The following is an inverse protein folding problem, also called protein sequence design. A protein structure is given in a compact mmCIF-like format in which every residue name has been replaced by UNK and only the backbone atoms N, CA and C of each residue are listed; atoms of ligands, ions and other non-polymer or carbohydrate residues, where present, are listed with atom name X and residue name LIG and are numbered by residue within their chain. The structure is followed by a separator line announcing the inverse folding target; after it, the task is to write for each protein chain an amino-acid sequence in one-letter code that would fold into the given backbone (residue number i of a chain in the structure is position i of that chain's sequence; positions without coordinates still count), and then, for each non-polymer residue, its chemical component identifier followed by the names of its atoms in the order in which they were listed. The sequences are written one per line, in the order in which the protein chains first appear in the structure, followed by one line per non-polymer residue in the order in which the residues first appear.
data_IF_931115279394
#
_entry.id   IF_931115279394
#
_cell.length_a   1.000
_cell.length_b   1.000
_cell.length_c   1.000
_cell.angle_alpha   90.00
_cell.angle_beta   90.00
_cell.angle_gamma   90.00
#
_symmetry.space_group_name_H-M   'P 1'
#
loop_
_entity.id
_entity.type
_entity.pdbx_description
1 polymer ?
#
# COMPACT_ATOMS: atom_id res chain seq x y z
N UNK A 1 -16.38 -14.43 -2.23
CA UNK A 1 -16.14 -14.87 -0.95
C UNK A 1 -17.27 -13.97 0.10
N UNK A 2 -18.39 -14.87 0.34
CA UNK A 2 -19.90 -14.53 1.19
C UNK A 2 -19.84 -15.05 2.68
N UNK A 3 -19.54 -14.13 3.41
CA UNK A 3 -20.15 -14.79 4.83
C UNK A 3 -21.08 -14.49 5.70
N UNK A 4 -21.83 -16.10 5.92
CA UNK A 4 -23.40 -16.05 6.66
C UNK A 4 -23.38 -15.74 7.82
N UNK A 5 -24.21 -15.04 7.89
CA UNK A 5 -24.42 -14.64 9.78
C UNK A 5 -24.18 -13.06 10.01
N UNK A 6 -24.81 -12.46 11.28
CA UNK A 6 -24.42 -11.02 11.24
C UNK A 6 -23.12 -10.93 13.00
N UNK A 7 -22.50 -11.63 13.19
CA UNK A 7 -21.99 -11.73 14.14
C UNK A 7 -20.08 -11.33 13.91
N UNK A 8 -20.29 -10.50 13.06
CA UNK A 8 -18.49 -10.25 12.83
C UNK A 8 -18.13 -8.80 13.03
N UNK A 9 -18.81 -8.31 13.99
CA UNK A 9 -18.69 -6.91 15.11
C UNK A 9 -18.04 -7.29 16.42
N UNK A 10 -17.14 -6.16 16.71
CA UNK A 10 -16.71 -6.13 17.95
C UNK A 10 -17.21 -6.18 18.91
N UNK A 11 -17.27 -7.13 19.54
CA UNK A 11 -18.38 -7.81 21.03
C UNK A 11 -17.67 -7.12 22.24
N UNK A 12 -18.20 -6.91 22.99
CA UNK A 12 -18.25 -6.58 24.12
C UNK A 12 -17.95 -7.57 25.69
N UNK A 13 -16.88 -7.28 26.48
CA UNK A 13 -16.50 -8.58 26.98
C UNK A 13 -17.70 -9.41 27.47
N UNK A 14 -18.71 -8.91 28.17
CA UNK A 14 -19.65 -9.36 29.08
C UNK A 14 -20.32 -10.26 27.63
N UNK A 15 -20.52 -9.92 26.38
CA UNK A 15 -20.69 -10.81 25.12
C UNK A 15 -20.25 -11.94 25.08
N UNK A 16 -18.84 -11.69 24.86
CA UNK A 16 -17.38 -12.61 25.21
C UNK A 16 -17.56 -13.54 25.86
N UNK A 17 -17.76 -13.36 27.41
CA UNK A 17 -18.20 -13.84 28.73
C UNK A 17 -19.13 -15.03 28.48
N UNK A 18 -20.48 -14.36 27.68
CA UNK A 18 -21.38 -15.34 27.90
C UNK A 18 -21.04 -16.42 26.63
N UNK A 19 -20.97 -15.73 25.53
CA UNK A 19 -20.30 -17.02 24.20
C UNK A 19 -18.60 -18.22 25.03
N UNK A 20 -18.17 -17.42 25.90
CA UNK A 20 -16.64 -18.62 26.38
C UNK A 20 -16.77 -18.84 27.63
N UNK A 21 -18.41 -19.08 28.33
CA UNK A 21 -18.40 -19.63 29.84
C UNK A 21 -17.02 -20.58 30.35
N UNK A 22 -17.29 -21.56 28.92
CA UNK A 22 -16.34 -22.55 29.20
C UNK A 22 -14.81 -22.32 29.35
N UNK A 23 -14.54 -20.85 29.54
CA UNK A 23 -13.51 -20.39 28.95
C UNK A 23 -12.78 -19.35 29.57
N UNK A 24 -13.72 -19.00 30.32
CA UNK A 24 -13.38 -17.82 31.37
C UNK A 24 -11.86 -16.87 31.24
N UNK A 25 -11.20 -17.82 31.71
CA UNK A 25 -9.43 -17.68 31.69
C UNK A 25 -9.32 -17.34 30.22
N UNK A 26 -9.49 -17.66 29.52
CA UNK A 26 -9.22 -17.00 28.38
C UNK A 26 -9.44 -15.27 27.56
N UNK A 27 -10.68 -14.98 28.38
CA UNK A 27 -10.74 -13.60 28.34
C UNK A 27 -10.11 -12.41 28.96
N UNK A 28 -9.75 -13.17 30.06
CA UNK A 28 -8.75 -12.63 31.33
C UNK A 28 -7.43 -12.48 30.82
N UNK A 29 -7.02 -13.74 29.82
CA UNK A 29 -5.74 -13.80 29.45
C UNK A 29 -5.62 -12.46 28.09
N UNK A 30 -6.18 -12.01 27.62
CA UNK A 30 -7.02 -10.53 26.68
C UNK A 30 -6.07 -9.51 27.05
N UNK A 31 -6.57 -9.25 28.25
CA UNK A 31 -5.97 -7.78 29.06
C UNK A 31 -4.47 -8.27 29.95
N UNK A 32 -4.15 -8.99 30.20
CA UNK A 32 -2.85 -9.23 30.72
C UNK A 32 -1.90 -9.47 29.20
N UNK A 33 -2.37 -9.29 27.91
CA UNK A 33 -1.52 -9.91 26.85
C UNK A 33 -1.04 -8.36 26.53
N UNK A 34 -2.85 -7.53 26.75
CA UNK A 34 -2.58 -5.72 26.13
C UNK A 34 -2.40 -5.48 27.35
N UNK A 35 -1.74 -5.73 28.78
CA UNK A 35 -0.50 -4.87 29.34
C UNK A 35 0.88 -5.16 28.83
N UNK A 36 1.36 -6.41 28.34
CA UNK A 36 1.99 -6.71 28.30
C UNK A 36 2.74 -5.90 26.29
N UNK A 37 1.71 -5.55 25.94
CA UNK A 37 1.72 -4.76 25.04
C UNK A 37 2.12 -3.04 24.42
N UNK A 38 3.23 -2.81 24.03
CA UNK A 38 3.94 -1.12 24.30
C UNK A 38 4.12 -0.64 22.92
N UNK A 39 3.23 -0.34 22.30
CA UNK A 39 2.92 0.18 21.02
C UNK A 39 2.71 1.57 20.59
N UNK A 40 4.11 2.20 20.24
CA UNK A 40 3.63 3.58 20.17
C UNK A 40 3.87 3.95 18.65
N UNK A 41 2.76 4.49 18.14
CA UNK A 41 2.77 5.22 16.84
C UNK A 41 2.96 6.32 16.41
N UNK A 42 3.71 6.50 15.86
CA UNK A 42 4.14 8.13 15.17
C UNK A 42 3.00 8.30 14.60
N UNK A 43 2.12 9.05 14.69
CA UNK A 43 1.16 9.84 13.59
C UNK A 43 2.26 11.17 12.82
N UNK A 44 1.75 10.88 11.82
CA UNK A 44 2.15 12.16 10.07
C UNK A 44 3.52 11.82 9.85
N UNK A 45 4.16 10.98 10.00
CA UNK A 45 5.23 9.98 9.69
C UNK A 45 5.19 8.88 8.78
N UNK A 46 5.08 9.55 7.44
CA UNK A 46 5.18 8.42 6.43
C UNK A 46 6.25 7.50 6.01
N UNK A 47 5.80 6.45 6.28
CA UNK A 47 6.94 5.41 6.34
C UNK A 47 7.05 4.89 5.24
N UNK A 48 7.35 5.16 4.16
CA UNK A 48 7.21 4.24 2.88
C UNK A 48 8.54 3.95 2.44
N UNK A 49 8.89 2.84 2.10
CA UNK A 49 10.00 2.18 1.08
C UNK A 49 10.32 3.10 0.73
N UNK A 50 12.35 3.20 0.50
CA UNK A 50 12.92 4.13 -0.66
C UNK A 50 13.12 2.72 -2.12
N UNK A 51 13.15 3.29 -2.75
CA UNK A 51 13.53 2.78 -3.70
C UNK A 51 14.45 3.13 -4.55
N UNK A 52 16.11 2.06 -4.41
CA UNK A 52 16.77 1.75 -5.32
C UNK A 52 16.90 2.37 -7.03
N UNK A 53 17.10 3.28 -7.62
CA UNK A 53 17.05 4.11 -8.93
C UNK A 53 18.55 3.88 -9.43
N UNK A 54 18.30 3.75 -10.69
CA UNK A 54 19.38 3.34 -11.39
C UNK A 54 21.00 4.85 -10.99
N UNK A 55 22.11 3.97 -11.11
CA UNK A 55 23.02 5.25 -10.80
C UNK A 55 22.76 6.57 -12.18
N UNK A 56 23.09 7.51 -11.37
CA UNK A 56 22.67 8.95 -11.98
C UNK A 56 21.79 9.62 -11.91
N UNK A 57 20.78 9.00 -11.91
CA UNK A 57 19.25 9.36 -11.27
C UNK A 57 18.76 9.78 -9.64
N UNK A 58 18.11 10.28 -9.63
CA UNK A 58 17.10 10.31 -8.30
C UNK A 58 15.88 9.50 -8.83
N UNK A 59 14.87 9.44 -7.51
CA UNK A 59 13.65 8.79 -7.99
C UNK A 59 12.34 9.41 -8.51
N UNK A 60 12.86 10.59 -8.43
CA UNK A 60 11.67 11.75 -9.22
C UNK A 60 12.52 11.71 -10.74
N UNK A 61 13.57 11.97 -10.68
CA UNK A 61 14.00 12.46 -12.73
C UNK A 61 13.49 10.86 -13.05
N UNK A 62 14.44 9.75 -12.53
CA UNK A 62 13.54 8.61 -13.10
C UNK A 62 12.11 8.16 -13.17
N UNK A 63 11.40 8.42 -12.31
CA UNK A 63 9.84 8.30 -12.65
C UNK A 63 9.69 9.26 -13.89
N UNK A 64 9.92 10.34 -13.90
CA UNK A 64 9.63 11.32 -14.84
C UNK A 64 10.49 10.99 -16.28
N UNK A 65 11.54 10.32 -16.53
CA UNK A 65 12.05 9.66 -17.85
C UNK A 65 11.00 8.32 -18.03
N UNK A 66 10.86 7.58 -16.90
CA UNK A 66 10.15 6.60 -17.22
C UNK A 66 8.46 6.25 -17.79
N UNK A 67 7.83 7.71 -17.17
CA UNK A 67 6.46 7.51 -17.35
C UNK A 67 6.51 8.60 -18.91
N UNK A 68 7.23 9.43 -19.21
CA UNK A 68 7.30 10.46 -20.73
C UNK A 68 7.65 8.97 -21.82
N UNK A 69 8.72 8.25 -21.75
CA UNK A 69 9.08 6.87 -23.01
C UNK A 69 7.69 6.12 -22.60
N UNK A 70 7.19 5.83 -21.67
CA UNK A 70 5.76 5.10 -21.46
C UNK A 70 4.49 5.95 -22.94
N UNK A 71 4.36 7.50 -22.52
CA UNK A 71 3.52 7.99 -22.88
C UNK A 71 3.91 7.86 -24.45
N UNK A 72 5.08 7.80 -25.00
CA UNK A 72 5.31 8.07 -26.22
C UNK A 72 5.20 6.55 -26.85
N UNK A 73 5.20 4.80 -26.00
CA UNK A 73 5.42 4.14 -26.27
C UNK A 73 3.93 3.36 -26.53
N UNK A 74 2.90 4.18 -25.68
CA UNK A 74 1.33 3.79 -25.73
C UNK A 74 0.65 4.72 -26.55
N UNK A 75 0.48 5.68 -26.80
CA UNK A 75 0.25 6.82 -27.70
C UNK A 75 0.87 7.73 -28.46
N UNK A 76 1.55 6.52 -29.89
CA UNK A 76 2.65 7.39 -30.25
C UNK A 76 1.68 8.74 -30.97
N UNK A 77 0.20 8.30 -31.62
CA UNK A 77 0.00 9.24 -32.34
C UNK A 77 -0.44 10.36 -31.57
N UNK A 78 -0.47 10.40 -29.87
CA UNK A 78 -1.24 11.56 -29.26
C UNK A 78 -0.72 11.75 -27.88
N UNK A 79 0.19 11.50 -27.68
CA UNK A 79 1.24 11.77 -27.17
C UNK A 79 1.34 13.67 -26.24
N UNK A 80 1.87 14.21 -27.20
CA UNK A 80 1.54 15.51 -27.16
C UNK A 80 0.74 16.10 -26.87
N UNK A 81 -0.65 15.48 -26.97
CA UNK A 81 -1.92 16.29 -26.85
C UNK A 81 -2.01 15.99 -25.05
N UNK A 82 -1.95 14.79 -24.55
CA UNK A 82 -1.39 13.84 -23.30
C UNK A 82 -0.28 14.35 -22.15
N UNK A 83 0.79 15.14 -22.74
CA UNK A 83 1.51 15.51 -22.51
C UNK A 83 1.56 16.32 -21.09
N UNK A 84 1.06 17.40 -20.94
CA UNK A 84 0.47 18.86 -20.57
C UNK A 84 -0.48 17.75 -19.03
N UNK A 85 -1.16 16.48 -18.81
CA UNK A 85 -2.07 15.98 -18.30
C UNK A 85 -1.29 15.01 -17.23
N UNK A 86 -0.03 14.37 -17.84
CA UNK A 86 1.09 13.60 -17.39
C UNK A 86 1.65 14.57 -16.55
N UNK A 87 2.37 15.44 -16.64
CA UNK A 87 2.89 16.69 -16.27
C UNK A 87 2.27 17.01 -14.52
N UNK A 88 0.89 17.15 -15.12
CA UNK A 88 0.34 17.42 -13.72
C UNK A 88 -0.18 16.44 -12.69
N UNK A 89 -0.06 15.23 -13.70
CA UNK A 89 -0.53 13.92 -12.70
C UNK A 89 1.34 13.64 -11.88
N UNK A 90 2.32 13.49 -12.61
CA UNK A 90 3.48 13.60 -11.88
C UNK A 90 4.07 14.47 -10.97
N UNK A 91 3.46 16.12 -10.83
CA UNK A 91 3.47 17.05 -9.90
C UNK A 91 2.60 17.12 -8.68
N UNK A 92 1.57 16.18 -8.85
CA UNK A 92 0.74 15.83 -7.78
C UNK A 92 1.45 14.89 -6.40
N UNK A 93 1.91 13.82 -7.68
CA UNK A 93 2.73 12.87 -7.02
C UNK A 93 3.69 13.11 -6.24
N UNK A 94 4.95 13.75 -6.89
CA UNK A 94 6.09 14.02 -6.31
C UNK A 94 5.45 15.23 -4.70
N UNK A 95 4.53 16.02 -4.98
CA UNK A 95 4.24 17.28 -3.99
C UNK A 95 3.49 16.12 -2.79
N UNK A 96 3.03 15.48 -2.88
CA UNK A 96 2.82 14.36 -2.05
C UNK A 96 3.53 13.35 -1.96
N UNK A 97 4.87 13.83 -2.00
CA UNK A 97 5.82 12.67 -1.49
C UNK A 97 5.44 11.02 -1.60
N UNK A 98 5.23 10.84 -2.49
CA UNK A 98 4.62 9.40 -3.09
C UNK A 98 5.35 9.00 -3.82
N UNK A 99 6.73 9.39 -4.45
CA UNK A 99 7.29 8.59 -5.84
C UNK A 99 7.94 7.28 -5.58
N UNK A 100 8.45 7.20 -4.43
CA UNK A 100 9.19 5.89 -4.35
C UNK A 100 7.83 4.61 -4.23
N UNK A 101 6.96 5.47 -3.60
CA UNK A 101 5.76 4.47 -3.77
C UNK A 101 5.27 3.93 -5.24
N UNK A 102 5.04 4.65 -5.88
CA UNK A 102 5.20 4.46 -7.54
C UNK A 102 6.06 3.35 -8.02
N UNK A 103 6.85 2.99 -7.69
CA UNK A 103 8.47 2.48 -8.16
C UNK A 103 7.91 1.32 -7.38
N UNK A 104 7.27 1.00 -6.11
CA UNK A 104 7.07 -0.13 -5.31
C UNK A 104 6.08 -0.90 -6.10
N UNK A 105 4.91 -0.51 -6.36
CA UNK A 105 3.70 -0.81 -7.38
C UNK A 105 4.26 -1.48 -9.12
N UNK A 106 4.82 -0.39 -9.35
CA UNK A 106 5.27 -0.77 -11.13
C UNK A 106 6.77 -2.28 -10.62
N UNK A 107 7.35 -2.26 -9.52
CA UNK A 107 8.21 -3.61 -9.65
C UNK A 107 7.31 -4.78 -9.68
N UNK A 108 6.18 -4.51 -8.32
CA UNK A 108 5.40 -5.47 -8.02
C UNK A 108 4.20 -5.66 -9.17
N UNK A 109 4.17 -5.28 -10.34
CA UNK A 109 3.29 -5.48 -11.62
C UNK A 109 4.10 -6.19 -12.13
N UNK A 110 5.27 -5.85 -12.43
CA UNK A 110 6.18 -6.44 -13.83
C UNK A 110 6.29 -7.89 -13.50
N UNK A 111 6.94 -8.00 -11.89
CA UNK A 111 7.08 -9.42 -11.05
C UNK A 111 6.05 -10.51 -11.38
N UNK A 112 5.05 -9.63 -11.28
CA UNK A 112 3.37 -10.64 -10.99
C UNK A 112 3.07 -10.99 -12.66
N UNK A 113 3.35 -9.98 -13.66
CA UNK A 113 2.96 -9.96 -15.41
C UNK A 113 4.23 -11.38 -15.57
N UNK A 114 5.38 -11.45 -15.22
CA UNK A 114 6.72 -11.79 -15.76
C UNK A 114 6.57 -13.65 -14.79
N UNK A 115 5.85 -13.75 -13.68
CA UNK A 115 5.70 -15.09 -13.26
C UNK A 115 4.14 -15.60 -14.29
N UNK A 116 3.26 -14.76 -14.63
CA UNK A 116 2.04 -15.00 -15.58
C UNK A 116 2.72 -15.80 -17.12
N UNK A 117 3.81 -15.38 -17.38
CA UNK A 117 4.17 -15.38 -19.15
C UNK A 117 5.58 -16.91 -18.98
N UNK A 118 5.32 -17.70 -17.61
CA UNK A 118 6.12 -18.77 -17.62
C UNK A 118 5.78 -19.75 -17.42
N UNK A 119 3.80 -19.89 -17.00
CA UNK A 119 3.20 -20.78 -17.09
C UNK A 119 2.27 -21.13 -18.41
#
# INVERSE_FOLDING_TARGET
MRYEGGQYYVKSEEEMRKLFSFASQAIDNTQKIADRCHVEIEFGVTKLPHFEVPEGYDSWTYLNKLCHEGLVKRYPDRHEELLPKLDYELNVIWKMGYVDYFFTVWIQSRISCASASSA
#
